data_IF_849163106851
#
_entry.id   IF_849163106851
#
_cell.length_a   1.000
_cell.length_b   1.000
_cell.length_c   1.000
_cell.angle_alpha   90.00
_cell.angle_beta   90.00
_cell.angle_gamma   90.00
#
_symmetry.space_group_name_H-M   'P 1'
#
loop_
_entity.id
_entity.type
_entity.pdbx_description
1 polymer ?
#
# COMPACT_ATOMS: atom_id res chain seq x y z
N UNK A 1 -9.20 -3.56 -8.38
CA UNK A 1 -8.02 -2.93 -7.50
C UNK A 1 -7.27 -4.04 -7.20
N UNK A 2 -5.90 -3.67 -7.82
CA UNK A 2 -4.62 -4.89 -7.71
C UNK A 2 -3.65 -4.30 -6.49
N UNK A 3 -4.11 -5.79 -5.66
CA UNK A 3 -3.41 -5.02 -4.41
C UNK A 3 -1.66 -5.68 -4.37
N UNK A 4 -0.64 -5.00 -4.63
CA UNK A 4 0.72 -5.56 -4.44
C UNK A 4 0.66 -6.34 -3.76
N UNK A 5 1.39 -7.77 -3.41
CA UNK A 5 1.76 -8.79 -2.83
C UNK A 5 2.19 -8.05 -1.24
N UNK A 6 2.84 -7.17 -0.97
CA UNK A 6 2.86 -6.73 0.01
C UNK A 6 1.74 -6.31 0.69
N UNK A 7 1.61 -5.56 0.29
CA UNK A 7 0.10 -4.89 0.57
C UNK A 7 -1.21 -5.67 1.02
N UNK A 8 -0.75 -6.69 0.14
CA UNK A 8 -1.95 -8.29 0.46
C UNK A 8 -1.64 -9.00 1.85
N UNK A 9 -0.46 -8.94 1.93
CA UNK A 9 -0.09 -9.44 3.12
C UNK A 9 -0.17 -9.03 4.36
N UNK A 10 0.42 -7.69 4.15
CA UNK A 10 -0.69 -6.79 5.29
C UNK A 10 -2.10 -6.73 5.86
N UNK A 11 -2.66 -6.87 4.40
CA UNK A 11 -4.16 -7.27 4.76
C UNK A 11 -4.21 -8.09 5.35
N UNK A 12 -4.01 -9.15 5.04
CA UNK A 12 -3.95 -10.50 5.91
C UNK A 12 -3.73 -10.77 7.29
N UNK A 13 -2.62 -10.15 7.44
CA UNK A 13 -1.89 -9.72 9.04
C UNK A 13 -3.00 -9.08 9.68
N UNK A 14 -3.97 -8.20 9.54
CA UNK A 14 -4.56 -7.30 10.09
C UNK A 14 -5.72 -7.90 9.84
N UNK A 15 -6.88 -8.78 9.08
CA UNK A 15 -7.63 -10.05 9.58
C UNK A 15 -7.12 -10.91 10.41
N UNK A 16 -5.89 -11.72 10.42
CA UNK A 16 -5.33 -12.47 11.51
C UNK A 16 -5.49 -12.03 12.64
N UNK A 17 -4.97 -10.46 13.02
CA UNK A 17 -4.97 -10.09 14.13
C UNK A 17 -6.22 -9.11 14.91
N UNK A 18 -7.58 -9.50 14.04
CA UNK A 18 -8.61 -8.98 14.45
C UNK A 18 -8.59 -8.00 14.03
N UNK A 19 -8.91 -7.46 12.70
CA UNK A 19 -8.03 -5.82 12.56
C UNK A 19 -7.51 -5.03 13.53
N UNK A 20 -6.75 -5.55 14.37
CA UNK A 20 -5.80 -4.63 15.40
C UNK A 20 -4.29 -3.97 14.74
N UNK A 21 -4.26 -3.04 14.33
CA UNK A 21 -2.62 -2.47 13.76
C UNK A 21 -1.93 -2.54 15.06
N UNK A 22 -2.21 -2.82 16.14
CA UNK A 22 -1.60 -2.86 17.47
C UNK A 22 -0.53 -4.25 17.57
N UNK A 23 -1.74 -5.27 17.47
CA UNK A 23 -1.47 -6.74 17.56
C UNK A 23 -0.61 -7.22 16.28
N UNK A 24 -0.69 -6.81 15.11
CA UNK A 24 0.47 -6.43 13.59
C UNK A 24 1.56 -5.98 14.09
N UNK A 25 1.91 -5.27 14.92
CA UNK A 25 3.11 -4.49 15.06
C UNK A 25 3.74 -5.50 16.37
N UNK A 26 3.09 -6.12 17.37
CA UNK A 26 3.53 -6.79 18.52
C UNK A 26 3.08 -8.26 18.48
N UNK A 27 2.94 -8.89 17.47
CA UNK A 27 2.53 -10.21 16.77
C UNK A 27 3.62 -11.08 17.49
N UNK A 28 3.33 -12.28 18.31
CA UNK A 28 4.39 -12.86 18.53
C UNK A 28 4.99 -13.62 18.00
N UNK A 29 3.88 -14.49 17.08
CA UNK A 29 4.44 -15.53 16.04
C UNK A 29 5.23 -14.92 15.28
N UNK A 30 6.99 -15.09 15.76
CA UNK A 30 8.36 -13.90 14.69
C UNK A 30 8.67 -15.78 13.90
N UNK A 31 8.19 -16.79 14.13
CA UNK A 31 8.36 -17.91 13.28
C UNK A 31 7.78 -17.98 11.99
N UNK A 32 6.55 -16.95 12.08
CA UNK A 32 5.65 -16.62 10.60
C UNK A 32 6.08 -16.43 9.44
N UNK A 33 6.01 -16.96 8.23
CA UNK A 33 6.57 -17.07 7.34
C UNK A 33 6.42 -15.73 6.71
N UNK A 34 5.00 -14.99 7.28
CA UNK A 34 4.87 -13.33 6.14
C UNK A 34 5.57 -12.48 7.82
N UNK A 35 5.72 -12.80 8.46
CA UNK A 35 6.20 -12.49 9.93
C UNK A 35 7.43 -10.94 9.38
N UNK A 36 7.90 -11.29 8.31
CA UNK A 36 8.97 -9.89 7.71
C UNK A 36 8.08 -8.64 6.96
N UNK A 37 7.20 -8.93 6.61
CA UNK A 37 6.57 -8.14 5.29
C UNK A 37 5.26 -8.00 6.07
N UNK A 38 4.60 -8.29 7.39
CA UNK A 38 3.67 -7.40 8.11
C UNK A 38 3.29 -6.23 8.42
N UNK A 39 4.25 -5.16 8.09
CA UNK A 39 4.23 -3.69 8.23
C UNK A 39 3.70 -3.57 7.01
N UNK A 40 3.81 -3.95 5.49
CA UNK A 40 4.06 -3.73 3.97
C UNK A 40 4.69 -3.43 3.98
N UNK A 41 6.02 -4.07 3.78
CA UNK A 41 7.91 -3.39 3.48
C UNK A 41 7.94 -5.02 3.46
N UNK A 42 9.02 -4.97 1.98
CA UNK A 42 9.51 -6.26 1.54
C UNK A 42 11.33 -5.50 1.65
N UNK A 43 11.59 -6.58 2.95
CA UNK A 43 12.53 -5.95 3.40
C UNK A 43 14.24 -6.52 2.48
N UNK A 44 13.31 -7.45 1.31
CA UNK A 44 14.71 -7.64 0.17
C UNK A 44 14.54 -6.39 -0.97
N UNK A 45 13.96 -5.26 -0.53
CA UNK A 45 13.73 -4.40 -1.72
C UNK A 45 14.40 -2.80 -0.58
N UNK A 46 15.34 -3.33 -0.01
CA UNK A 46 16.81 -2.44 0.65
C UNK A 46 17.16 -1.93 -0.49
N UNK A 47 17.43 -0.44 -0.75
CA UNK A 47 18.52 -0.18 -1.72
C UNK A 47 17.89 0.38 -2.85
N UNK A 48 16.75 -0.23 -3.13
CA UNK A 48 16.44 0.23 -4.69
C UNK A 48 15.38 1.30 -4.48
N UNK A 49 15.87 2.54 -4.98
CA UNK A 49 15.43 3.70 -5.16
C UNK A 49 14.71 3.63 -6.69
N UNK A 50 13.25 4.26 -6.36
CA UNK A 50 12.25 4.75 -7.53
C UNK A 50 12.93 5.80 -7.95
N UNK A 51 13.49 6.08 -8.78
CA UNK A 51 14.20 7.79 -9.09
C UNK A 51 12.71 8.26 -10.10
N UNK A 52 11.79 7.66 -9.46
CA UNK A 52 10.69 8.59 -10.62
C UNK A 52 9.44 7.79 -10.53
N UNK A 53 8.37 8.50 -10.67
CA UNK A 53 6.61 8.93 -10.93
C UNK A 53 5.68 8.43 -10.10
N UNK A 54 5.61 9.29 -8.51
CA UNK A 54 4.77 9.47 -7.93
C UNK A 54 3.52 10.65 -8.07
N UNK A 55 3.79 11.32 -9.26
CA UNK A 55 3.52 12.95 -9.31
C UNK A 55 2.65 12.71 -10.56
N UNK A 56 3.00 11.71 -11.70
CA UNK A 56 2.05 11.76 -13.13
C UNK A 56 0.76 11.40 -12.95
N UNK A 57 0.15 10.42 -12.08
CA UNK A 57 -1.01 10.16 -11.88
C UNK A 57 -2.23 11.25 -11.39
N UNK A 58 -1.42 12.20 -10.40
CA UNK A 58 -2.43 13.05 -9.78
C UNK A 58 -2.64 14.39 -11.07
N UNK A 59 -1.61 14.54 -11.49
CA UNK A 59 -1.79 15.73 -12.27
C UNK A 59 -2.55 15.55 -13.34
N UNK A 60 -3.21 13.88 -13.73
CA UNK A 60 -3.89 13.85 -14.54
C UNK A 60 -5.43 14.12 -14.30
N UNK A 61 -5.97 13.91 -13.35
CA UNK A 61 -7.12 14.15 -12.43
C UNK A 61 -7.19 16.14 -12.54
N UNK A 62 -6.33 17.19 -12.54
CA UNK A 62 -6.83 18.11 -12.74
C UNK A 62 -6.72 18.61 -14.32
N UNK A 63 -6.36 18.22 -15.38
CA UNK A 63 -6.53 18.59 -16.93
C UNK A 63 -8.21 18.17 -16.85
N UNK A 64 -8.64 17.25 -16.77
CA UNK A 64 -10.16 16.48 -16.67
C UNK A 64 -11.32 17.75 -16.51
N UNK A 65 -10.95 18.87 -15.56
CA UNK A 65 -12.19 20.04 -15.32
C UNK A 65 -12.15 20.65 -17.16
N UNK A 66 -12.49 19.84 -17.79
CA UNK A 66 -13.15 20.12 -18.93
C UNK A 66 -14.47 20.92 -18.49
N UNK A 67 -14.48 22.49 -18.24
CA UNK A 67 -15.43 23.16 -18.06
C UNK A 67 -17.13 22.51 -18.48
N UNK A 68 -17.48 22.30 -17.44
CA UNK A 68 -19.09 22.33 -17.67
C UNK A 68 -19.85 23.13 -18.20
N UNK A 69 -19.30 24.55 -18.00
CA UNK A 69 -20.22 25.89 -18.41
C UNK A 69 -20.40 26.31 -19.48
N UNK A 70 -20.00 25.32 -20.99
CA UNK A 70 -20.63 25.69 -21.91
C UNK A 70 -21.71 25.47 -22.73
N UNK A 71 -22.66 24.48 -21.74
CA UNK A 71 -23.64 23.59 -21.79
C UNK A 71 -24.84 23.98 -20.79
N UNK A 72 -25.06 25.40 -21.51
CA UNK A 72 -26.14 26.28 -20.63
C UNK A 72 -26.34 27.61 -21.64
#
# INVERSE_FOLDING_TARGET
MHLTPVKAIKKHCLECSGNSKKEVRECLINNCPLYPYRMGKNPNRKGIKNNGSSNVLRQKSEQIGINIKAYS
#
